data_IF_801564882444
#
_entry.id   IF_801564882444
#
_cell.length_a   1.000
_cell.length_b   1.000
_cell.length_c   1.000
_cell.angle_alpha   90.00
_cell.angle_beta   90.00
_cell.angle_gamma   90.00
#
_symmetry.space_group_name_H-M   'P 1'
#
loop_
_entity.id
_entity.type
_entity.pdbx_description
1 polymer ?
#
# COMPACT_ATOMS: atom_id res chain seq x y z
N UNK A 1 -4.09 1.92 7.43
CA UNK A 1 -4.35 0.16 6.70
C UNK A 1 -2.83 -0.33 6.86
N UNK A 2 -2.65 -1.32 7.35
CA UNK A 2 -1.43 -1.79 7.83
C UNK A 2 -0.88 -2.88 6.43
N UNK A 3 0.18 -3.22 5.94
CA UNK A 3 0.77 -3.95 4.87
C UNK A 3 1.66 -4.73 5.19
N UNK A 4 1.85 -6.42 4.30
CA UNK A 4 3.16 -6.97 4.56
C UNK A 4 2.97 -7.51 3.18
N UNK A 5 4.73 -7.37 3.12
CA UNK A 5 4.89 -7.84 1.44
C UNK A 5 5.60 -9.09 1.72
N UNK A 6 5.06 -10.24 1.03
CA UNK A 6 5.83 -11.86 1.10
C UNK A 6 5.50 -11.97 2.74
N UNK A 7 6.00 -12.98 2.98
CA UNK A 7 5.73 -13.80 4.57
C UNK A 7 7.11 -13.11 4.88
N UNK A 8 7.65 -11.80 5.21
CA UNK A 8 8.43 -10.88 5.52
C UNK A 8 8.20 -11.42 7.13
N UNK A 9 6.86 -10.78 7.60
CA UNK A 9 6.38 -10.53 8.50
C UNK A 9 6.17 -9.20 9.69
N UNK A 10 7.34 -8.40 9.20
CA UNK A 10 6.79 -6.81 8.64
C UNK A 10 6.00 -6.43 8.71
N UNK A 11 5.24 -5.00 9.75
CA UNK A 11 4.29 -4.14 9.04
C UNK A 11 4.54 -3.16 8.61
N UNK A 12 3.69 -2.59 7.11
CA UNK A 12 4.30 -1.63 6.80
C UNK A 12 3.08 -0.72 6.68
N UNK A 13 2.78 0.95 7.17
CA UNK A 13 1.80 1.85 6.97
C UNK A 13 2.85 2.99 6.01
N UNK A 14 1.71 3.70 5.16
CA UNK A 14 2.25 5.03 4.45
C UNK A 14 1.30 5.48 4.76
N UNK A 15 1.58 6.77 4.72
CA UNK A 15 0.72 8.39 4.66
C UNK A 15 1.06 8.64 3.29
N UNK A 16 -0.44 8.64 2.64
CA UNK A 16 -0.84 9.41 1.14
C UNK A 16 -1.13 10.42 1.58
N UNK A 17 -0.77 11.84 0.77
CA UNK A 17 -2.23 12.74 0.15
C UNK A 17 -2.11 12.78 -1.06
N UNK A 18 -3.19 13.20 -1.38
CA UNK A 18 -4.10 12.83 -2.64
C UNK A 18 -3.85 14.97 -2.98
N UNK A 19 -3.12 15.24 -4.39
CA UNK A 19 -3.53 16.11 -5.09
C UNK A 19 -3.54 16.07 -6.42
N UNK A 20 -4.98 16.35 -6.96
CA UNK A 20 -5.35 16.31 -8.46
C UNK A 20 -5.82 15.32 -9.18
N UNK A 21 -5.83 13.97 -7.82
CA UNK A 21 -5.82 13.07 -8.43
C UNK A 21 -3.74 11.80 -8.62
N UNK A 22 -3.63 12.48 -7.82
CA UNK A 22 -2.10 11.98 -7.68
C UNK A 22 -1.72 12.07 -6.21
N UNK A 23 -1.51 10.25 -5.87
CA UNK A 23 -1.20 10.63 -4.57
C UNK A 23 0.23 10.53 -4.69
N UNK A 24 0.85 11.46 -3.04
CA UNK A 24 1.85 11.68 -2.90
C UNK A 24 2.22 10.50 -1.67
N UNK A 25 3.18 10.44 -1.89
CA UNK A 25 3.65 9.56 -0.19
C UNK A 25 4.60 10.60 0.43
N UNK A 26 4.02 10.70 1.72
CA UNK A 26 4.11 11.84 2.82
C UNK A 26 5.02 10.99 4.05
N UNK A 27 4.88 9.92 4.26
CA UNK A 27 5.47 9.00 5.22
C UNK A 27 5.05 7.96 5.00
N UNK A 28 6.40 7.08 5.19
CA UNK A 28 6.15 5.55 5.33
C UNK A 28 7.15 5.02 6.36
N UNK A 29 6.41 3.83 7.44
CA UNK A 29 6.85 3.14 9.08
C UNK A 29 7.07 1.52 8.04
N UNK A 30 7.85 1.23 9.27
CA UNK A 30 8.22 -0.09 8.98
C UNK A 30 7.98 -0.65 10.96
N UNK A 31 6.87 -1.56 11.46
CA UNK A 31 7.28 -1.73 12.04
C UNK A 31 6.34 -1.01 13.28
N UNK A 32 6.38 0.20 13.35
CA UNK A 32 5.94 1.33 13.18
C UNK A 32 6.73 2.54 13.67
N UNK A 33 8.22 1.99 13.30
CA UNK A 33 9.50 3.34 12.58
C UNK A 33 9.39 3.58 11.53
N UNK A 34 9.32 4.81 11.96
CA UNK A 34 9.59 5.86 10.39
C UNK A 34 10.57 5.48 9.83
N UNK A 35 10.37 5.25 8.43
CA UNK A 35 11.57 4.72 7.36
C UNK A 35 11.73 5.93 6.50
N UNK A 36 13.09 6.01 5.93
CA UNK A 36 13.42 7.07 5.20
C UNK A 36 12.97 6.65 3.60
N UNK A 37 11.95 7.18 2.82
CA UNK A 37 11.56 6.80 1.27
C UNK A 37 11.79 8.42 0.56
N UNK A 38 12.10 7.93 -0.78
CA UNK A 38 12.56 8.80 -1.76
C UNK A 38 10.77 9.45 -1.95
N UNK A 39 11.07 10.33 -2.89
CA UNK A 39 10.44 11.28 -3.80
C UNK A 39 9.00 10.21 -4.43
N UNK A 40 8.14 9.62 -3.85
CA UNK A 40 6.86 8.46 -4.69
C UNK A 40 5.84 9.32 -5.24
N UNK A 41 5.51 9.28 -6.18
CA UNK A 41 4.20 9.80 -6.47
C UNK A 41 3.04 8.86 -7.44
N UNK A 42 2.10 8.61 -7.40
CA UNK A 42 0.95 7.56 -8.00
C UNK A 42 0.51 8.26 -8.81
N UNK A 43 -0.32 7.97 -10.07
CA UNK A 43 -1.49 8.35 -10.84
C UNK A 43 -2.03 6.96 -11.49
N UNK A 44 -3.18 7.30 -11.44
CA UNK A 44 -3.95 6.01 -12.58
C UNK A 44 -3.42 6.38 -14.21
N UNK A 45 -3.15 5.32 -14.58
CA UNK A 45 -2.71 5.37 -15.89
C UNK A 45 -4.41 5.38 -16.37
N UNK A 46 -3.95 5.55 -18.02
CA UNK A 46 -5.22 5.59 -19.34
C UNK A 46 -5.58 4.11 -19.42
N UNK A 47 -4.97 3.30 -18.83
CA UNK A 47 -5.05 2.00 -18.76
C UNK A 47 -5.56 1.50 -18.09
N UNK A 48 -6.86 0.33 -17.75
CA UNK A 48 -7.26 -0.49 -16.63
C UNK A 48 -5.90 -1.05 -16.31
N UNK A 49 -6.28 -1.21 -14.65
CA UNK A 49 -5.62 -1.80 -13.61
C UNK A 49 -3.94 -1.63 -13.78
N UNK A 50 -3.26 -0.24 -14.57
CA UNK A 50 -1.95 0.10 -14.48
C UNK A 50 -1.99 1.48 -13.80
N UNK A 51 -1.19 1.80 -12.87
CA UNK A 51 -0.44 3.08 -12.68
C UNK A 51 0.68 3.16 -12.80
N UNK A 52 0.98 4.70 -13.24
CA UNK A 52 2.16 5.63 -12.98
C UNK A 52 2.45 5.82 -11.69
N UNK A 53 4.04 5.08 -11.76
CA UNK A 53 4.48 5.13 -10.25
C UNK A 53 5.96 6.21 -10.88
N UNK A 54 5.93 7.17 -9.79
CA UNK A 54 7.03 7.98 -10.62
C UNK A 54 8.20 7.91 -9.05
N UNK A 55 9.13 7.53 -9.44
CA UNK A 55 10.55 7.09 -7.90
C UNK A 55 11.29 8.14 -8.30
N UNK A 56 11.80 9.26 -7.31
CA UNK A 56 12.63 9.92 -7.72
C UNK A 56 13.52 10.34 -8.96
N UNK A 57 12.03 11.11 -9.61
CA UNK A 57 12.56 12.02 -10.77
C UNK A 57 11.93 10.68 -12.12
N UNK A 58 11.86 9.46 -12.00
CA UNK A 58 11.84 8.59 -13.30
C UNK A 58 10.38 8.02 -13.04
N UNK A 59 9.77 7.94 -14.31
CA UNK A 59 8.83 7.18 -14.54
C UNK A 59 8.40 5.89 -14.83
N UNK A 60 7.69 5.01 -14.05
CA UNK A 60 7.57 3.51 -13.91
C UNK A 60 6.08 2.99 -14.23
N UNK A 61 5.48 1.95 -14.71
CA UNK A 61 4.47 1.31 -14.97
C UNK A 61 4.47 -0.26 -13.90
N UNK A 62 3.26 0.40 -13.01
CA UNK A 62 3.10 -0.71 -12.36
C UNK A 62 1.82 -0.89 -13.02
N UNK A 63 1.43 -2.98 -13.15
CA UNK A 63 0.36 -3.33 -13.34
C UNK A 63 -0.11 -4.17 -11.86
N UNK A 64 -1.45 -3.78 -11.64
CA UNK A 64 -1.81 -4.05 -10.25
C UNK A 64 -3.13 -4.99 -10.37
N UNK A 65 -3.04 -6.25 -9.81
CA UNK A 65 -4.62 -7.39 -9.68
C UNK A 65 -4.63 -7.52 -7.96
N UNK A 66 -5.65 -7.53 -7.78
CA UNK A 66 -6.26 -7.59 -6.37
C UNK A 66 -7.00 -9.15 -6.73
N UNK A 67 -6.26 -10.25 -5.72
CA UNK A 67 -6.51 -11.61 -5.29
C UNK A 67 -6.86 -11.66 -4.12
N UNK A 68 -8.27 -11.92 -3.37
CA UNK A 68 -8.53 -12.25 -1.90
C UNK A 68 -8.19 -10.65 -1.51
N UNK A 69 -7.42 -10.94 -0.42
CA UNK A 69 -6.80 -9.77 0.52
C UNK A 69 -5.20 -9.03 -0.57
N UNK A 70 -4.58 -10.30 -1.03
CA UNK A 70 -3.21 -10.10 -2.40
C UNK A 70 -3.74 -8.74 -3.14
N UNK A 71 -2.44 -7.82 -3.28
CA UNK A 71 -2.21 -7.17 -4.25
C UNK A 71 -1.03 -7.44 -4.74
N UNK A 72 -1.18 -8.08 -6.30
CA UNK A 72 -0.02 -8.74 -6.79
C UNK A 72 0.63 -7.21 -7.78
N UNK A 73 1.49 -7.16 -7.39
CA UNK A 73 2.21 -5.61 -8.31
C UNK A 73 3.33 -6.01 -8.94
N UNK A 74 3.20 -5.65 -10.61
CA UNK A 74 4.50 -6.30 -11.37
C UNK A 74 4.65 -4.97 -11.91
N UNK A 75 6.21 -4.61 -11.45
CA UNK A 75 6.67 -3.39 -11.35
C UNK A 75 8.36 -3.98 -11.91
N UNK A 76 8.62 -3.28 -12.74
CA UNK A 76 10.53 -3.15 -13.25
C UNK A 76 10.63 -4.76 -13.34
N UNK A 77 10.29 -5.77 -13.83
CA UNK A 77 10.01 -6.82 -14.36
C UNK A 77 9.92 -7.91 -12.83
N UNK A 78 9.47 -6.95 -11.60
CA UNK A 78 9.28 -7.88 -10.59
C UNK A 78 7.61 -7.97 -10.09
N UNK A 79 7.50 -8.88 -9.40
CA UNK A 79 6.59 -9.37 -9.08
C UNK A 79 6.86 -9.20 -7.38
N UNK A 80 6.20 -7.95 -6.74
CA UNK A 80 5.28 -8.57 -5.65
C UNK A 80 4.26 -8.69 -5.04
N UNK A 81 4.43 -9.33 -4.14
CA UNK A 81 3.04 -9.56 -3.28
C UNK A 81 2.95 -8.57 -2.15
N UNK A 82 1.17 -8.37 -1.90
CA UNK A 82 1.31 -6.90 -0.75
C UNK A 82 0.40 -7.47 -0.32
N UNK A 83 0.05 -7.93 1.03
CA UNK A 83 -1.04 -7.96 1.95
C UNK A 83 -1.56 -7.05 2.62
N UNK A 84 -2.66 -6.65 2.14
CA UNK A 84 -3.44 -6.02 3.44
C UNK A 84 -4.13 -6.20 4.82
N UNK A 85 -3.80 -5.91 5.86
CA UNK A 85 -4.53 -6.06 6.92
C UNK A 85 -5.44 -5.11 7.21
N UNK A 86 -6.40 -5.15 7.48
CA UNK A 86 -7.64 -4.93 7.96
C UNK A 86 -7.60 -4.39 9.59
N UNK A 87 -7.36 -3.22 10.07
CA UNK A 87 -7.70 -3.02 11.63
C UNK A 87 -8.80 -3.80 11.98
N UNK A 88 -8.75 -4.74 12.78
CA UNK A 88 -9.93 -5.95 13.43
C UNK A 88 -10.83 -5.11 13.88
N UNK A 89 -11.96 -5.13 13.79
CA UNK A 89 -13.19 -4.42 14.54
C UNK A 89 -12.55 -4.38 15.92
N UNK A 90 -11.71 -3.35 16.94
CA UNK A 90 -11.90 -3.21 18.18
C UNK A 90 -13.25 -3.26 18.45
N UNK A 91 -13.68 -4.52 18.79
CA UNK A 91 -14.68 -4.42 19.70
C UNK A 91 -14.40 -4.11 20.88
N UNK A 92 -14.39 -2.40 21.31
CA UNK A 92 -14.39 -2.37 22.81
C UNK A 92 -15.68 -3.05 23.18
N UNK A 93 -15.15 -4.42 23.87
CA UNK A 93 -15.99 -5.00 24.71
C UNK A 93 -16.16 -4.51 26.18
N UNK A 94 -16.90 -3.35 26.07
CA UNK A 94 -17.59 -3.16 26.99
C UNK A 94 -19.29 -2.97 26.83
N UNK A 95 -19.79 -3.66 26.59
CA UNK A 95 -21.12 -4.48 26.63
C UNK A 95 -21.28 -5.45 26.08
N UNK A 96 -21.82 -6.60 27.06
CA UNK A 96 -22.43 -7.65 26.84
C UNK A 96 -23.48 -8.51 25.71
N UNK A 97 -22.99 -9.18 24.88
CA UNK A 97 -23.59 -9.83 24.19
C UNK A 97 -22.71 -10.88 23.28
N UNK A 98 -23.67 -11.87 23.87
CA UNK A 98 -22.69 -13.19 23.45
C UNK A 98 -23.83 -13.59 22.09
N UNK A 99 -22.79 -14.73 21.36
CA UNK A 99 -23.65 -15.95 21.31
C UNK A 99 -22.52 -17.51 20.73
#
# INVERSE_FOLDING_TARGET
MEWSIAETGIRYTAKLSDSEGTMNLSGFTADGQESIHGEISITRDSQANRLLVEIDGSAHIAHVAKVGDDWWIHLDGRIHVVTGHEPGSSSDSSGEGGL
#
